data_IF_299852474417
#
_entry.id   IF_299852474417
#
_cell.length_a   1.000
_cell.length_b   1.000
_cell.length_c   1.000
_cell.angle_alpha   90.00
_cell.angle_beta   90.00
_cell.angle_gamma   90.00
#
_symmetry.space_group_name_H-M   'P 1'
#
loop_
_entity.id
_entity.type
_entity.pdbx_description
1 polymer ?
#
# COMPACT_ATOMS: atom_id res chain seq x y z
N UNK A 1 -29.91 21.23 22.09
CA UNK A 1 -31.14 20.16 22.42
C UNK A 1 -30.52 18.76 22.36
N UNK A 2 -31.45 18.02 23.65
CA UNK A 2 -30.89 16.66 23.30
C UNK A 2 -31.48 15.52 22.86
N UNK A 3 -32.46 15.70 21.62
CA UNK A 3 -32.92 15.04 20.71
C UNK A 3 -32.28 14.45 19.71
N UNK A 4 -32.02 13.37 19.76
CA UNK A 4 -32.24 12.24 18.62
C UNK A 4 -32.44 12.50 16.91
N UNK A 5 -32.29 13.16 15.84
CA UNK A 5 -33.11 13.67 14.80
C UNK A 5 -32.95 12.03 13.80
N UNK A 6 -34.13 12.33 13.11
CA UNK A 6 -33.71 11.30 11.55
C UNK A 6 -35.03 12.36 10.64
N UNK A 7 -33.68 12.62 9.58
CA UNK A 7 -34.19 13.31 8.15
C UNK A 7 -34.16 12.26 7.36
N UNK A 8 -35.45 12.35 6.77
CA UNK A 8 -35.92 11.23 5.41
C UNK A 8 -35.61 11.70 4.12
N UNK A 9 -35.18 11.25 3.45
CA UNK A 9 -34.71 11.82 1.99
C UNK A 9 -36.25 11.11 1.01
N UNK A 10 -36.41 11.70 0.22
CA UNK A 10 -37.86 11.33 -1.04
C UNK A 10 -37.56 12.24 -1.80
N UNK A 11 -36.67 11.94 -2.65
CA UNK A 11 -36.63 13.08 -4.23
C UNK A 11 -35.97 14.57 -3.88
N UNK A 12 -35.81 15.18 -2.92
CA UNK A 12 -35.01 16.31 -2.31
C UNK A 12 -33.54 17.09 -3.33
N UNK A 13 -34.16 18.02 -4.09
CA UNK A 13 -33.04 19.14 -4.74
C UNK A 13 -33.11 20.10 -4.11
N UNK A 14 -31.66 20.45 -3.44
CA UNK A 14 -31.65 21.21 -2.48
C UNK A 14 -29.91 22.03 -2.70
N UNK A 15 -30.13 23.37 -3.12
CA UNK A 15 -28.78 23.77 -3.59
C UNK A 15 -29.28 25.18 -2.54
N UNK A 16 -28.47 25.32 -1.48
CA UNK A 16 -28.20 26.18 -0.48
C UNK A 16 -27.44 27.81 -1.54
N UNK A 17 -28.25 28.33 -1.39
CA UNK A 17 -27.28 29.72 -1.52
C UNK A 17 -26.72 30.60 -0.67
N UNK A 18 -26.34 30.40 0.11
CA UNK A 18 -25.80 30.79 1.63
C UNK A 18 -26.23 30.07 3.04
N UNK A 19 -24.98 29.56 2.88
CA UNK A 19 -24.45 28.26 3.79
C UNK A 19 -24.58 26.57 3.77
N UNK A 20 -24.42 25.83 4.62
CA UNK A 20 -24.72 24.74 4.10
C UNK A 20 -25.92 24.49 4.13
N UNK A 21 -26.13 23.34 2.65
CA UNK A 21 -27.53 22.96 2.34
C UNK A 21 -28.34 22.36 3.70
N UNK A 22 -27.26 21.79 4.33
CA UNK A 22 -28.20 20.69 6.14
C UNK A 22 -26.88 20.85 7.31
N UNK A 23 -27.29 21.98 8.15
CA UNK A 23 -26.81 22.59 9.67
C UNK A 23 -27.37 22.00 10.72
N UNK A 24 -26.91 20.58 11.19
CA UNK A 24 -27.16 20.28 12.94
C UNK A 24 -26.34 20.96 13.91
N UNK A 25 -26.77 21.56 14.60
CA UNK A 25 -26.15 22.21 15.63
C UNK A 25 -25.66 21.90 16.59
N UNK A 26 -27.08 20.33 17.09
CA UNK A 26 -26.66 19.87 18.17
C UNK A 26 -26.07 18.70 18.48
N UNK A 27 -25.41 18.42 19.55
CA UNK A 27 -24.09 17.70 19.12
C UNK A 27 -24.55 15.63 19.01
N UNK A 28 -25.87 15.73 18.79
CA UNK A 28 -26.56 14.47 19.28
C UNK A 28 -26.29 13.68 17.63
N UNK A 29 -26.90 12.57 17.44
CA UNK A 29 -27.38 11.99 16.25
C UNK A 29 -27.95 12.40 15.49
N UNK A 30 -27.38 12.23 13.91
CA UNK A 30 -28.31 12.58 12.76
C UNK A 30 -28.46 11.56 12.17
N UNK A 31 -29.26 10.79 11.87
CA UNK A 31 -29.96 9.96 10.95
C UNK A 31 -30.18 10.14 9.65
N UNK A 32 -29.55 10.00 8.62
CA UNK A 32 -30.19 10.26 7.13
C UNK A 32 -30.70 9.05 6.52
N UNK A 33 -31.95 9.26 6.55
CA UNK A 33 -32.55 7.88 5.74
C UNK A 33 -32.92 8.04 4.61
N UNK A 34 -32.16 7.81 3.20
CA UNK A 34 -32.70 7.77 2.49
C UNK A 34 -33.61 6.85 1.06
N UNK A 35 -34.46 7.36 1.13
CA UNK A 35 -35.57 6.12 0.36
C UNK A 35 -35.36 5.34 -0.89
N UNK A 36 -35.80 4.20 -0.22
CA UNK A 36 -35.49 3.28 -1.56
C UNK A 36 -35.86 3.85 -2.88
N UNK A 37 -35.64 3.82 -4.00
CA UNK A 37 -36.20 4.40 -5.24
C UNK A 37 -35.84 5.60 -5.55
N UNK A 38 -35.11 6.55 -4.35
CA UNK A 38 -35.36 7.86 -4.86
C UNK A 38 -34.07 8.34 -5.03
N UNK A 39 -33.96 9.76 -6.11
CA UNK A 39 -32.40 10.41 -6.03
C UNK A 39 -32.78 11.15 -5.18
N UNK A 40 -31.77 12.35 -4.21
CA UNK A 40 -31.15 12.96 -3.49
C UNK A 40 -30.09 14.06 -4.14
N UNK A 41 -30.51 15.29 -4.08
CA UNK A 41 -29.01 16.29 -4.28
C UNK A 41 -29.31 17.23 -3.25
N UNK A 42 -28.01 17.46 -2.67
CA UNK A 42 -27.42 18.25 -1.95
C UNK A 42 -26.19 18.98 -2.60
N UNK A 43 -26.60 20.60 -2.09
CA UNK A 43 -25.28 21.38 -2.65
C UNK A 43 -25.24 22.58 -1.80
N UNK A 44 -23.99 23.05 -1.63
CA UNK A 44 -23.77 24.25 -0.80
C UNK A 44 -23.28 25.90 -1.60
N UNK A 45 -23.38 26.80 -1.12
CA UNK A 45 -22.49 27.95 -1.67
C UNK A 45 -21.37 28.33 -1.19
N UNK A 46 -20.32 28.92 -1.99
CA UNK A 46 -19.08 28.94 -1.14
C UNK A 46 -19.02 30.26 -0.55
N UNK A 47 -20.22 31.11 -0.48
CA UNK A 47 -20.11 31.95 0.68
C UNK A 47 -20.54 31.17 2.15
N UNK A 48 -20.56 32.18 3.06
CA UNK A 48 -20.86 31.95 4.77
C UNK A 48 -19.19 30.70 5.28
N UNK A 49 -19.55 29.87 6.44
CA UNK A 49 -19.00 29.65 7.41
C UNK A 49 -18.87 28.30 7.35
N UNK A 50 -20.08 27.46 7.02
CA UNK A 50 -19.77 25.75 6.81
C UNK A 50 -19.27 25.30 7.38
N UNK A 51 -18.57 24.41 7.41
CA UNK A 51 -17.63 22.91 7.31
C UNK A 51 -18.23 22.05 6.57
N UNK A 52 -19.28 21.97 6.26
CA UNK A 52 -19.75 21.07 5.41
C UNK A 52 -21.27 21.31 4.49
N UNK A 53 -20.89 20.50 3.18
CA UNK A 53 -22.53 20.97 2.39
C UNK A 53 -23.23 20.16 3.80
N UNK A 54 -23.43 19.05 4.11
CA UNK A 54 -23.88 18.21 4.81
C UNK A 54 -23.04 18.36 6.18
N UNK A 55 -23.50 19.14 7.31
CA UNK A 55 -22.62 19.28 8.53
C UNK A 55 -23.22 19.08 9.69
N UNK A 56 -22.71 18.31 10.86
CA UNK A 56 -23.22 17.53 11.83
C UNK A 56 -22.77 18.12 13.01
N UNK A 57 -23.10 18.68 14.13
CA UNK A 57 -21.77 18.49 15.37
C UNK A 57 -22.17 17.47 16.15
N UNK A 58 -22.89 16.41 15.66
CA UNK A 58 -22.38 15.37 16.56
C UNK A 58 -22.51 14.16 15.31
N UNK A 59 -22.61 13.27 15.43
CA UNK A 59 -22.73 12.20 14.45
C UNK A 59 -23.63 11.80 13.28
N UNK A 60 -23.08 11.07 12.10
CA UNK A 60 -23.95 11.00 11.02
C UNK A 60 -24.22 9.41 11.01
N UNK A 61 -25.71 8.65 11.19
CA UNK A 61 -25.52 7.59 10.31
C UNK A 61 -26.76 7.73 8.92
N UNK A 62 -26.23 7.17 7.69
CA UNK A 62 -26.41 6.94 6.66
C UNK A 62 -27.24 5.53 6.45
N UNK A 63 -28.53 5.36 6.51
CA UNK A 63 -29.18 4.30 5.93
C UNK A 63 -30.38 4.50 4.71
N UNK A 64 -30.79 3.29 4.58
CA UNK A 64 -31.62 3.29 3.11
C UNK A 64 -31.46 2.78 2.02
N UNK A 65 -32.16 2.77 0.79
CA UNK A 65 -31.73 1.81 -0.26
C UNK A 65 -31.64 2.91 -1.22
N UNK A 66 -31.56 4.30 -1.10
CA UNK A 66 -31.94 5.62 -2.56
C UNK A 66 -30.19 6.34 -2.74
N UNK A 67 -30.14 6.83 -3.49
CA UNK A 67 -29.20 7.66 -3.86
C UNK A 67 -29.30 9.21 -3.15
N UNK A 68 -27.85 9.69 -2.39
CA UNK A 68 -27.73 10.87 -2.03
C UNK A 68 -26.20 11.77 -3.37
N UNK A 69 -26.62 12.49 -3.56
CA UNK A 69 -25.59 13.15 -4.69
C UNK A 69 -25.32 15.00 -4.04
N UNK A 70 -24.09 14.83 -3.73
CA UNK A 70 -23.73 15.89 -2.49
C UNK A 70 -22.86 16.39 -2.57
N UNK A 71 -22.31 17.82 -2.97
CA UNK A 71 -21.05 18.82 -3.38
C UNK A 71 -21.20 19.97 -2.40
N UNK A 72 -19.72 20.26 -2.25
CA UNK A 72 -19.35 20.75 -1.05
C UNK A 72 -18.38 22.34 -2.28
N UNK A 73 -18.82 22.84 -1.63
CA UNK A 73 -18.28 24.53 -2.76
C UNK A 73 -17.72 25.06 -1.75
N UNK A 74 -17.86 24.99 -0.20
CA UNK A 74 -17.34 25.84 0.50
C UNK A 74 -16.15 25.20 1.29
N UNK A 75 -16.42 23.63 1.85
CA UNK A 75 -15.42 23.18 2.50
C UNK A 75 -15.39 21.52 1.96
N UNK A 76 -15.67 20.55 3.57
CA UNK A 76 -16.19 19.76 3.06
C UNK A 76 -17.40 19.30 2.43
N UNK A 77 -18.00 17.72 1.60
CA UNK A 77 -18.96 17.83 1.61
C UNK A 77 -20.22 16.92 2.42
N UNK A 78 -19.54 16.48 3.73
CA UNK A 78 -20.03 15.62 4.24
C UNK A 78 -19.21 16.13 5.54
N UNK A 79 -19.18 16.38 6.82
CA UNK A 79 -19.01 17.24 8.01
C UNK A 79 -19.69 16.36 9.18
N UNK A 80 -18.96 15.71 10.18
CA UNK A 80 -19.16 15.36 11.47
C UNK A 80 -18.29 15.48 12.61
N UNK A 81 -18.87 16.01 13.78
CA UNK A 81 -17.95 16.27 14.33
C UNK A 81 -17.30 15.38 15.60
N UNK A 82 -18.62 14.34 15.32
CA UNK A 82 -17.73 12.80 15.53
C UNK A 82 -18.29 11.63 14.15
N UNK A 83 -18.39 10.42 14.69
CA UNK A 83 -18.46 9.46 14.01
C UNK A 83 -19.29 9.51 12.71
N UNK A 84 -18.99 8.91 11.38
CA UNK A 84 -19.63 8.56 10.01
C UNK A 84 -19.91 7.05 9.94
N UNK A 85 -21.19 6.53 10.30
CA UNK A 85 -21.44 5.18 9.58
C UNK A 85 -22.42 5.30 8.74
N UNK A 86 -22.28 4.20 7.80
CA UNK A 86 -23.26 4.11 6.32
C UNK A 86 -23.54 2.26 5.75
N UNK A 87 -24.67 2.47 5.65
CA UNK A 87 -25.43 1.13 5.30
C UNK A 87 -26.91 0.86 4.47
N UNK A 88 -26.18 0.19 3.39
CA UNK A 88 -27.32 0.08 2.18
C UNK A 88 -27.70 1.22 1.01
N UNK A 89 -26.82 2.55 1.96
CA UNK A 89 -27.02 3.45 0.63
C UNK A 89 -26.05 3.92 -0.42
N UNK A 90 -26.41 4.63 -1.60
CA UNK A 90 -25.58 5.29 -2.18
C UNK A 90 -25.09 6.44 -2.23
N UNK A 91 -23.84 6.97 -1.62
CA UNK A 91 -23.73 8.33 -1.61
C UNK A 91 -22.58 8.88 -2.90
N UNK A 92 -23.28 9.44 -3.52
CA UNK A 92 -22.38 10.08 -4.63
C UNK A 92 -21.58 11.30 -4.35
N UNK A 93 -20.38 11.65 -3.30
CA UNK A 93 -19.59 13.02 -3.69
C UNK A 93 -19.34 13.26 -5.45
N UNK A 94 -19.91 14.43 -5.27
CA UNK A 94 -19.72 15.36 -6.90
C UNK A 94 -18.46 15.97 -6.53
N UNK A 95 -18.30 17.19 -5.79
CA UNK A 95 -17.23 17.97 -5.30
C UNK A 95 -16.79 18.08 -4.56
N UNK A 96 -16.35 18.56 -4.00
CA UNK A 96 -15.56 19.32 -2.29
C UNK A 96 -13.99 20.18 -2.38
N UNK A 97 -14.62 21.54 -1.93
CA UNK A 97 -13.06 22.20 -1.41
C UNK A 97 -12.06 21.21 -0.83
N UNK A 98 -12.41 20.89 0.37
CA UNK A 98 -11.79 20.03 1.28
C UNK A 98 -11.85 18.50 1.30
N UNK A 99 -12.12 17.85 1.72
CA UNK A 99 -12.50 16.02 2.49
C UNK A 99 -13.93 16.11 1.47
N UNK A 100 -13.81 14.97 1.00
CA UNK A 100 -15.01 14.50 0.40
C UNK A 100 -15.95 14.35 1.86
N UNK A 101 -15.38 13.03 2.73
CA UNK A 101 -16.16 13.49 4.47
C UNK A 101 -15.08 13.38 5.25
N UNK A 102 -15.61 14.13 6.64
CA UNK A 102 -14.70 14.48 7.66
C UNK A 102 -15.35 14.00 8.57
N UNK A 103 -14.86 13.63 9.83
CA UNK A 103 -15.13 13.41 10.78
C UNK A 103 -14.11 12.72 11.80
N UNK A 104 -14.46 12.99 12.77
CA UNK A 104 -13.34 12.71 14.08
C UNK A 104 -13.62 12.23 15.09
N UNK A 105 -14.08 11.15 15.17
CA UNK A 105 -14.34 9.79 15.83
C UNK A 105 -14.05 8.60 15.10
N UNK A 106 -14.89 8.04 14.33
CA UNK A 106 -14.59 6.82 13.73
C UNK A 106 -15.12 6.84 12.34
N UNK A 107 -15.12 6.55 11.44
CA UNK A 107 -15.97 6.24 9.98
C UNK A 107 -16.36 4.19 9.87
N UNK A 108 -16.98 4.02 9.53
CA UNK A 108 -17.78 2.72 9.45
C UNK A 108 -18.54 2.67 8.16
N UNK A 109 -18.06 1.75 7.16
CA UNK A 109 -19.11 1.21 6.22
C UNK A 109 -19.31 -0.68 6.07
N UNK A 110 -20.33 -0.59 6.66
CA UNK A 110 -20.86 -2.01 6.64
C UNK A 110 -21.54 -2.70 5.25
N UNK A 111 -21.88 -1.71 4.59
CA UNK A 111 -22.78 -1.80 3.28
C UNK A 111 -22.67 -0.67 2.20
N UNK A 112 -23.13 -1.17 0.92
CA UNK A 112 -23.97 0.16 0.30
C UNK A 112 -22.58 0.62 -0.62
N UNK A 113 -22.22 1.71 -1.26
CA UNK A 113 -21.73 2.42 -2.17
C UNK A 113 -20.98 3.89 -2.10
N UNK A 114 -20.30 3.77 -1.70
CA UNK A 114 -19.45 5.89 -1.73
C UNK A 114 -18.61 5.72 -2.57
N UNK A 115 -18.72 6.98 -3.17
CA UNK A 115 -18.22 7.34 -4.12
C UNK A 115 -17.89 8.59 -4.53
N UNK A 116 -16.25 8.96 -4.52
CA UNK A 116 -15.95 10.48 -4.60
C UNK A 116 -14.69 10.58 -5.16
N UNK A 117 -15.67 11.78 -6.43
CA UNK A 117 -14.64 12.34 -7.16
C UNK A 117 -14.69 13.99 -6.98
N UNK A 118 -14.11 14.73 -7.60
CA UNK A 118 -13.50 16.23 -7.60
C UNK A 118 -13.29 16.94 -5.85
N UNK A 119 -12.31 16.10 -5.41
CA UNK A 119 -12.09 16.10 -3.96
C UNK A 119 -11.25 16.89 -4.42
N UNK A 120 -10.98 17.82 -3.11
CA UNK A 120 -9.96 18.96 -3.23
C UNK A 120 -9.01 18.45 -2.32
N UNK A 121 -8.86 17.82 -1.63
CA UNK A 121 -7.81 17.40 -0.03
C UNK A 121 -8.76 16.05 -0.14
N UNK A 122 -7.90 15.48 1.35
CA UNK A 122 -8.46 13.81 1.43
C UNK A 122 -10.09 13.15 0.89
N UNK A 123 -9.84 12.02 0.61
CA UNK A 123 -11.33 11.35 0.00
C UNK A 123 -12.15 11.25 1.20
N UNK A 124 -11.41 11.09 2.54
CA UNK A 124 -12.23 10.74 3.57
C UNK A 124 -10.96 11.12 4.36
N UNK A 125 -11.14 11.88 5.49
CA UNK A 125 -10.21 12.21 6.41
C UNK A 125 -11.17 11.56 8.27
N UNK A 126 -11.00 11.16 9.31
CA UNK A 126 -10.72 10.15 10.25
C UNK A 126 -9.87 10.53 11.06
N UNK A 127 -10.11 12.00 12.13
CA UNK A 127 -9.27 12.46 12.54
C UNK A 127 -9.90 12.02 14.61
N UNK A 128 -8.83 11.99 15.43
CA UNK A 128 -9.19 11.74 16.71
C UNK A 128 -9.84 12.88 17.31
N UNK A 129 -10.98 13.02 17.90
CA UNK A 129 -11.56 14.56 18.60
C UNK A 129 -10.46 14.72 19.56
N UNK A 130 -9.61 15.70 19.69
CA UNK A 130 -9.15 16.44 20.25
C UNK A 130 -9.85 17.07 21.93
N UNK A 131 -9.73 16.02 22.65
CA UNK A 131 -10.26 16.72 24.04
C UNK A 131 -9.56 16.21 24.99
N UNK A 132 -9.46 16.31 26.38
CA UNK A 132 -8.97 16.18 27.15
C UNK A 132 -9.59 14.60 27.57
N UNK A 133 -11.29 14.77 27.53
CA UNK A 133 -12.23 13.92 28.04
C UNK A 133 -12.56 13.05 26.78
N UNK A 134 -11.55 11.89 26.21
CA UNK A 134 -11.70 10.97 25.23
C UNK A 134 -12.70 10.13 25.94
N UNK A 135 -13.70 9.65 24.72
CA UNK A 135 -14.88 8.97 25.02
C UNK A 135 -14.31 7.76 24.18
N UNK A 136 -15.18 6.58 24.13
CA UNK A 136 -14.66 5.18 23.96
C UNK A 136 -14.48 5.06 22.41
N UNK A 137 -15.70 5.85 21.90
CA UNK A 137 -15.59 5.72 20.30
C UNK A 137 -14.26 6.96 19.63
N UNK A 138 -13.87 7.74 20.21
CA UNK A 138 -12.76 8.41 20.03
C UNK A 138 -11.36 7.89 19.64
N UNK A 139 -11.70 6.68 18.42
CA UNK A 139 -10.35 6.13 17.76
C UNK A 139 -9.67 6.23 16.89
N UNK A 140 -10.21 7.55 16.14
CA UNK A 140 -9.67 7.97 14.77
C UNK A 140 -9.64 7.03 13.93
N UNK A 141 -10.23 5.78 14.12
CA UNK A 141 -10.47 4.55 13.25
C UNK A 141 -11.50 4.40 12.12
N UNK A 142 -10.18 4.00 10.65
CA UNK A 142 -11.15 3.38 9.89
C UNK A 142 -11.52 1.70 9.48
N UNK A 143 -13.03 1.71 9.61
CA UNK A 143 -13.51 0.49 9.65
C UNK A 143 -14.51 0.36 8.44
N UNK A 144 -14.43 -0.84 7.46
CA UNK A 144 -14.84 -1.26 6.33
C UNK A 144 -15.33 -3.29 6.75
N UNK A 145 -16.32 -3.37 6.80
CA UNK A 145 -16.66 -4.86 6.88
C UNK A 145 -17.61 -5.19 5.79
N UNK A 146 -17.86 -4.32 4.53
CA UNK A 146 -18.39 -4.63 3.61
C UNK A 146 -18.64 -3.43 3.14
N UNK A 147 -19.79 -3.58 1.50
CA UNK A 147 -20.05 -2.02 0.48
C UNK A 147 -18.65 -1.99 -0.54
N UNK A 148 -19.08 -0.85 -1.11
CA UNK A 148 -17.61 -0.25 -1.95
C UNK A 148 -17.52 1.09 -1.67
N UNK A 149 -16.55 1.02 -1.60
CA UNK A 149 -15.88 2.56 -2.26
C UNK A 149 -15.08 2.69 -3.06
N UNK A 150 -15.55 4.12 -4.14
CA UNK A 150 -13.98 4.19 -5.26
C UNK A 150 -13.72 5.60 -5.09
N UNK A 151 -12.75 6.02 -4.76
CA UNK A 151 -12.34 7.22 -4.71
C UNK A 151 -10.94 7.75 -5.97
N UNK A 152 -11.30 8.97 -6.27
CA UNK A 152 -10.17 9.59 -7.30
C UNK A 152 -9.85 11.33 -6.71
N UNK A 153 -8.51 11.07 -6.20
CA UNK A 153 -8.03 12.23 -5.73
C UNK A 153 -6.81 12.94 -6.64
N UNK A 154 -6.92 14.15 -7.15
CA UNK A 154 -5.46 14.61 -7.85
C UNK A 154 -4.71 15.80 -6.80
N UNK A 155 -4.92 16.11 -5.73
CA UNK A 155 -4.28 17.18 -5.19
C UNK A 155 -3.24 16.45 -4.35
N UNK A 156 -2.10 16.89 -4.31
CA UNK A 156 -0.78 17.12 -3.85
C UNK A 156 -0.82 16.60 -2.93
N UNK A 157 0.27 15.46 -1.91
CA UNK A 157 0.04 15.10 -0.93
C UNK A 157 -1.58 14.63 0.26
N UNK A 158 -2.46 14.37 -0.80
CA UNK A 158 -4.02 14.30 -0.55
C UNK A 158 -4.09 12.66 -0.24
N UNK A 159 -4.81 12.13 0.44
CA UNK A 159 -5.02 10.41 0.26
C UNK A 159 -6.41 10.10 -0.04
N UNK A 160 -6.49 9.07 -0.73
CA UNK A 160 -7.97 8.56 -0.75
C UNK A 160 -8.86 8.34 -0.02
N UNK A 161 -7.76 7.76 1.56
CA UNK A 161 -8.53 7.35 2.62
C UNK A 161 -7.16 8.01 3.98
N UNK A 162 -7.92 8.51 5.09
CA UNK A 162 -6.91 8.84 5.96
C UNK A 162 -7.37 8.34 6.88
N UNK A 163 -6.96 8.06 8.21
CA UNK A 163 -6.92 7.65 9.23
C UNK A 163 -6.17 8.36 10.73
N UNK A 164 -6.25 8.55 11.57
CA UNK A 164 -5.19 9.17 12.54
C UNK A 164 -5.07 7.44 13.75
N UNK A 165 -6.00 7.08 13.80
CA UNK A 165 -6.39 5.66 14.15
C UNK A 165 -5.88 4.52 13.81
N UNK A 166 -6.49 3.18 13.63
CA UNK A 166 -6.07 1.84 12.96
C UNK A 166 -7.12 2.04 11.98
N UNK A 167 -6.73 1.14 10.48
CA UNK A 167 -7.62 1.07 9.74
C UNK A 167 -7.63 -0.44 9.75
N UNK A 168 -9.45 -1.12 9.55
CA UNK A 168 -9.76 -2.49 9.69
C UNK A 168 -10.64 -2.49 8.62
N UNK A 169 -10.24 -3.63 7.77
CA UNK A 169 -10.72 -4.28 6.35
C UNK A 169 -11.28 -5.28 6.28
N UNK A 170 -12.31 -5.80 6.97
CA UNK A 170 -12.98 -6.81 6.76
C UNK A 170 -13.67 -7.52 5.75
N UNK A 171 -14.10 -6.95 4.56
CA UNK A 171 -14.99 -7.16 3.41
C UNK A 171 -15.38 -5.62 2.47
N UNK A 172 -15.17 -5.98 1.46
CA UNK A 172 -16.04 -5.35 0.70
C UNK A 172 -15.28 -4.97 -0.66
N UNK A 173 -15.31 -3.66 -0.83
CA UNK A 173 -14.16 -3.59 -2.00
C UNK A 173 -13.72 -2.33 -2.44
N UNK A 174 -12.19 -2.02 -1.94
CA UNK A 174 -11.78 -0.65 -2.32
C UNK A 174 -11.44 -0.28 -3.82
N UNK A 175 -11.86 0.36 -4.41
CA UNK A 175 -11.06 0.94 -5.67
C UNK A 175 -10.64 2.64 -5.13
N UNK A 176 -9.30 2.78 -5.09
CA UNK A 176 -8.74 4.38 -4.99
C UNK A 176 -7.70 5.15 -5.63
N UNK A 177 -7.34 5.69 -6.68
CA UNK A 177 -6.71 6.44 -7.34
C UNK A 177 -6.09 7.86 -6.97
N UNK A 178 -5.06 8.18 -6.48
CA UNK A 178 -4.38 9.56 -5.95
C UNK A 178 -3.34 9.99 -7.40
N UNK A 179 -3.60 10.55 -7.88
CA UNK A 179 -2.55 11.18 -9.02
C UNK A 179 -1.71 12.85 -8.49
N UNK A 180 -1.68 12.99 -7.16
CA UNK A 180 -1.58 14.16 -6.91
C UNK A 180 0.06 13.86 -6.31
N UNK A 181 1.26 14.72 -6.47
CA UNK A 181 2.75 14.48 -6.03
C UNK A 181 2.75 14.93 -4.70
N UNK A 182 4.25 14.73 -4.34
CA UNK A 182 4.76 15.14 -3.01
C UNK A 182 4.57 16.70 -2.89
N UNK A 183 4.78 16.98 -1.66
CA UNK A 183 4.93 18.96 -0.96
C UNK A 183 5.87 18.98 0.13
N UNK A 184 6.69 19.93 -0.02
CA UNK A 184 7.50 19.98 1.42
C UNK A 184 6.82 20.84 2.14
N UNK A 185 6.46 20.36 3.74
CA UNK A 185 5.93 20.99 4.74
C UNK A 185 7.10 21.62 4.98
N UNK A 186 6.45 23.11 5.47
CA UNK A 186 7.88 23.85 5.74
C UNK A 186 7.95 23.96 7.18
N UNK A 187 6.58 24.06 7.55
CA UNK A 187 6.56 23.50 9.57
C UNK A 187 6.48 22.54 9.96
N UNK A 188 6.57 21.01 9.40
CA UNK A 188 7.31 20.04 9.90
C UNK A 188 8.37 19.87 9.09
N UNK A 189 9.32 20.45 8.54
CA UNK A 189 10.92 20.52 7.71
C UNK A 189 10.85 18.97 7.11
N UNK A 190 9.45 18.48 6.15
CA UNK A 190 9.59 17.19 5.63
C UNK A 190 8.62 17.10 4.69
N UNK A 191 8.96 16.19 4.03
CA UNK A 191 8.46 15.77 3.02
C UNK A 191 6.92 15.34 2.68
N UNK A 192 5.77 15.41 2.25
CA UNK A 192 4.81 14.28 2.36
C UNK A 192 4.26 14.36 1.13
N UNK A 193 4.05 12.66 0.98
CA UNK A 193 3.31 12.35 -0.39
C UNK A 193 2.08 12.03 -0.02
N UNK A 194 1.23 11.61 -1.68
CA UNK A 194 0.17 11.34 -1.56
C UNK A 194 0.19 9.81 -1.50
N UNK A 195 -1.34 9.18 -0.97
CA UNK A 195 -1.53 7.74 -0.81
C UNK A 195 -2.59 7.55 -0.85
N UNK A 196 -3.04 6.27 -1.69
CA UNK A 196 -4.39 5.49 -1.19
C UNK A 196 -4.97 5.20 -0.21
N UNK A 197 -4.14 4.43 0.59
CA UNK A 197 -4.65 4.11 2.06
C UNK A 197 -3.42 5.10 3.05
N UNK A 198 -4.16 4.96 3.47
CA UNK A 198 -2.96 6.04 5.11
C UNK A 198 -3.87 5.89 6.22
N UNK A 199 -2.88 5.30 7.33
CA UNK A 199 -3.08 5.45 8.66
C UNK A 199 -1.67 5.78 9.54
N UNK A 200 -2.37 6.82 10.62
CA UNK A 200 -1.49 6.89 11.77
C UNK A 200 -0.54 5.40 12.61
N UNK A 201 -2.45 5.05 12.61
CA UNK A 201 -1.92 3.54 13.98
C UNK A 201 -1.76 2.13 12.88
N UNK A 202 -2.17 1.22 12.72
CA UNK A 202 -2.16 -0.10 12.44
C UNK A 202 -3.23 0.05 11.18
N UNK A 203 -2.70 -1.36 9.80
CA UNK A 203 -3.60 -1.59 9.28
C UNK A 203 -3.87 -3.07 9.21
N UNK A 204 -4.99 -3.80 8.91
CA UNK A 204 -5.46 -4.91 9.25
C UNK A 204 -6.55 -5.25 7.97
N UNK A 205 -5.88 -6.10 7.56
CA UNK A 205 -6.47 -6.36 5.87
C UNK A 205 -7.09 -8.16 6.12
N UNK A 206 -8.44 -8.34 5.29
CA UNK A 206 -8.67 -9.42 5.94
C UNK A 206 -10.39 -9.59 5.11
N UNK A 207 -10.31 -10.45 4.31
CA UNK A 207 -10.80 -10.97 3.16
C UNK A 207 -11.71 -9.69 2.14
N UNK A 208 -10.69 -8.12 2.16
CA UNK A 208 -11.39 -8.16 1.17
C UNK A 208 -10.79 -7.54 -0.50
N UNK A 209 -11.44 -6.84 -1.44
CA UNK A 209 -10.25 -6.76 -2.63
C UNK A 209 -10.45 -5.21 -2.80
N UNK A 210 -8.62 -5.07 -3.01
CA UNK A 210 -8.64 -3.83 -2.70
C UNK A 210 -7.74 -3.52 -4.57
N UNK A 211 -7.86 -2.44 -4.81
CA UNK A 211 -7.27 -2.16 -6.52
C UNK A 211 -6.60 -0.48 -5.89
N UNK A 212 -5.76 -0.10 -5.96
CA UNK A 212 -4.94 1.05 -5.56
C UNK A 212 -4.12 1.66 -6.71
N UNK A 213 -4.06 2.61 -7.00
CA UNK A 213 -3.42 3.34 -8.24
C UNK A 213 -2.68 4.86 -7.80
N UNK A 214 -1.76 4.92 -7.41
CA UNK A 214 -0.66 5.96 -7.29
C UNK A 214 0.18 6.89 -7.76
N UNK A 215 0.15 7.57 -8.66
CA UNK A 215 0.75 7.79 -10.20
C UNK A 215 1.76 9.10 -9.81
N UNK A 216 1.26 9.79 -8.98
CA UNK A 216 2.24 11.20 -8.29
C UNK A 216 3.74 10.42 -8.22
N UNK A 217 4.97 11.32 -8.26
CA UNK A 217 5.83 11.68 -7.45
C UNK A 217 5.89 11.08 -5.89
N UNK A 218 6.70 10.13 -4.96
CA UNK A 218 6.37 10.52 -3.39
C UNK A 218 5.80 9.69 -3.68
N UNK A 219 4.08 8.99 -4.37
CA UNK A 219 3.03 8.67 -4.38
C UNK A 219 2.54 6.70 -3.56
N UNK A 220 2.18 6.71 -1.95
CA UNK A 220 1.82 5.29 -1.94
C UNK A 220 0.74 4.45 -1.98
N UNK A 221 1.05 3.05 -2.60
CA UNK A 221 -0.42 2.58 -2.68
C UNK A 221 -1.19 2.32 -1.30
N UNK A 222 -0.38 1.72 0.26
CA UNK A 222 -0.55 1.82 1.61
C UNK A 222 0.69 2.56 2.35
N UNK A 223 -0.22 3.21 3.13
CA UNK A 223 1.40 3.54 4.01
C UNK A 223 0.68 3.52 4.82
N UNK A 224 1.75 3.29 6.56
CA UNK A 224 1.07 3.16 7.72
C UNK A 224 2.03 3.35 8.43
N UNK A 225 2.06 4.02 9.61
CA UNK A 225 2.97 4.45 10.48
C UNK A 225 3.04 3.40 11.66
N UNK A 226 2.25 2.56 11.99
CA UNK A 226 1.78 1.20 12.71
C UNK A 226 2.16 0.50 11.63
N UNK A 227 1.76 -0.85 12.08
CA UNK A 227 2.12 -2.04 11.46
C UNK A 227 0.72 -2.61 10.55
N UNK A 228 1.25 -3.49 9.84
CA UNK A 228 0.27 -3.88 8.35
C UNK A 228 0.24 -5.23 9.16
N UNK A 229 -0.77 -6.00 8.73
CA UNK A 229 -0.98 -7.29 8.62
C UNK A 229 -2.06 -7.60 7.78
N UNK A 230 -1.47 -8.63 7.20
CA UNK A 230 -2.65 -9.22 5.94
C UNK A 230 -2.85 -10.65 6.33
N UNK A 231 -4.74 -10.83 6.81
CA UNK A 231 -4.91 -12.55 6.90
C UNK A 231 -5.18 -12.92 5.94
N UNK A 232 -5.75 -12.16 4.59
CA UNK A 232 -6.54 -12.86 3.68
C UNK A 232 -6.90 -11.47 2.87
N UNK A 233 -7.55 -11.99 1.24
CA UNK A 233 -7.70 -10.80 0.13
C UNK A 233 -7.18 -10.73 -1.01
N UNK A 234 -7.75 -9.97 -1.57
CA UNK A 234 -7.15 -9.96 -3.02
C UNK A 234 -6.63 -7.86 -3.26
N UNK A 235 -5.41 -8.00 -3.57
CA UNK A 235 -4.67 -6.80 -3.31
C UNK A 235 -4.14 -6.59 -4.37
N UNK A 236 -4.11 -5.35 -5.30
CA UNK A 236 -3.21 -4.74 -6.19
C UNK A 236 -3.24 -3.29 -6.28
N UNK A 237 -1.92 -3.41 -6.58
CA UNK A 237 -1.20 -2.08 -6.26
C UNK A 237 -0.14 -1.58 -7.59
N UNK A 238 -0.82 -0.55 -7.83
CA UNK A 238 0.05 0.16 -9.08
C UNK A 238 0.72 1.82 -8.65
N UNK A 239 2.19 1.67 -8.91
CA UNK A 239 2.88 3.30 -8.44
C UNK A 239 3.06 3.42 -9.67
N UNK A 240 3.08 4.27 -10.03
CA UNK A 240 4.31 5.38 -11.33
C UNK A 240 5.19 5.87 -11.23
N UNK A 241 4.80 7.04 -9.76
CA UNK A 241 5.86 8.78 -9.92
C UNK A 241 7.03 7.73 -9.01
N UNK A 242 7.87 8.68 -9.33
CA UNK A 242 9.47 7.94 -8.80
C UNK A 242 9.51 8.81 -7.58
N UNK A 243 11.08 9.54 -7.24
CA UNK A 243 11.16 10.05 -5.62
C UNK A 243 10.97 12.02 -5.92
N UNK A 244 10.15 11.92 -4.86
CA UNK A 244 10.02 13.42 -4.49
C UNK A 244 11.00 14.17 -3.71
N UNK A 245 11.60 14.95 -3.91
CA UNK A 245 12.75 15.36 -3.05
C UNK A 245 12.70 17.18 -2.73
N UNK A 246 13.33 17.88 -1.82
CA UNK A 246 13.55 19.07 -1.52
C UNK A 246 15.27 19.22 -1.28
N UNK A 247 15.64 19.81 -2.44
CA UNK A 247 16.79 20.03 -2.58
C UNK A 247 17.51 21.60 -2.72
N UNK A 248 18.00 22.08 -2.03
CA UNK A 248 18.55 23.49 -1.25
C UNK A 248 17.59 24.53 -1.92
N UNK A 249 16.57 24.22 -0.76
CA UNK A 249 14.95 25.14 -1.19
C UNK A 249 14.31 24.98 -2.44
N UNK A 250 14.53 23.57 -3.10
CA UNK A 250 13.24 23.48 -3.95
C UNK A 250 13.08 22.15 -4.46
N UNK A 251 11.77 22.02 -4.36
CA UNK A 251 11.35 20.56 -4.54
C UNK A 251 11.08 20.37 -6.20
N UNK A 252 11.48 19.02 -6.27
CA UNK A 252 11.86 18.33 -7.44
C UNK A 252 10.48 17.15 -7.67
N UNK A 253 9.77 16.92 -8.79
CA UNK A 253 8.95 15.44 -9.18
C UNK A 253 10.20 14.64 -10.16
N UNK A 254 9.66 13.30 -9.58
CA UNK A 254 10.19 12.32 -10.05
C UNK A 254 12.05 12.50 -10.47
N UNK A 255 12.80 12.98 -9.31
CA UNK A 255 14.23 13.57 -8.62
C UNK A 255 14.98 12.36 -9.20
N UNK A 256 16.00 12.69 -10.02
CA UNK A 256 16.96 11.72 -10.33
C UNK A 256 18.15 11.63 -10.31
N UNK A 257 18.37 12.82 -9.23
CA UNK A 257 19.94 13.22 -8.71
C UNK A 257 20.18 12.27 -7.45
N UNK A 258 21.66 12.21 -7.16
CA UNK A 258 22.06 11.35 -6.16
C UNK A 258 20.94 11.92 -4.98
N UNK A 259 20.13 10.52 -4.38
CA UNK A 259 19.76 10.80 -2.97
C UNK A 259 20.20 10.54 -2.10
N UNK A 260 21.63 9.93 -1.83
CA UNK A 260 22.09 9.64 -0.59
C UNK A 260 22.77 10.75 0.39
N UNK A 261 23.00 11.90 -0.05
CA UNK A 261 23.04 12.98 0.54
C UNK A 261 21.65 13.45 1.33
N UNK A 262 20.37 12.92 1.11
CA UNK A 262 19.40 13.35 1.63
C UNK A 262 19.19 12.97 2.48
N UNK A 263 18.43 13.92 3.39
CA UNK A 263 17.43 13.16 4.96
C UNK A 263 17.08 12.59 4.42
N UNK A 264 16.15 11.53 5.04
CA UNK A 264 15.06 10.45 5.09
C UNK A 264 13.65 11.87 4.80
N UNK A 265 13.44 12.62 5.35
CA UNK A 265 12.57 14.06 5.62
C UNK A 265 12.72 14.79 4.25
N UNK A 266 13.92 14.74 3.29
CA UNK A 266 13.97 15.49 2.38
C UNK A 266 13.48 14.69 1.35
N UNK A 267 12.84 13.31 1.40
CA UNK A 267 12.99 12.71 0.01
C UNK A 267 11.29 11.66 0.62
N UNK A 268 10.67 11.49 -0.55
CA UNK A 268 9.54 10.32 -0.31
C UNK A 268 9.73 9.60 -1.72
N UNK A 269 10.34 8.30 -1.36
CA UNK A 269 10.19 7.95 -2.77
C UNK A 269 8.23 7.05 -2.51
N UNK A 270 8.19 6.54 -4.31
CA UNK A 270 7.23 5.87 -4.63
C UNK A 270 7.14 4.68 -3.99
N UNK A 271 6.35 3.81 -3.32
CA UNK A 271 5.94 2.39 -2.62
C UNK A 271 4.83 1.83 -3.02
N UNK A 272 4.77 0.83 -3.47
CA UNK A 272 3.12 -0.12 -3.00
C UNK A 272 2.40 -0.04 -2.22
N UNK A 273 3.86 -0.87 -1.02
CA UNK A 273 3.34 -0.93 0.41
C UNK A 273 4.13 -0.15 1.57
N UNK A 274 3.88 0.83 2.21
CA UNK A 274 5.08 1.24 2.90
C UNK A 274 4.20 0.88 4.69
N UNK A 275 5.20 -0.08 5.81
CA UNK A 275 4.49 0.15 7.11
C UNK A 275 6.29 0.69 7.42
N UNK A 276 5.82 1.47 8.70
CA UNK A 276 7.08 2.00 9.59
C UNK A 276 7.14 1.00 11.29
N UNK A 277 6.21 0.21 11.43
CA UNK A 277 6.25 -1.33 11.89
C UNK A 277 6.12 -2.47 11.22
N UNK A 278 6.14 -3.69 11.85
CA UNK A 278 6.15 -4.91 11.45
C UNK A 278 5.55 -4.97 10.32
N UNK A 279 5.48 -5.53 9.35
CA UNK A 279 4.78 -6.59 8.02
C UNK A 279 4.08 -8.02 8.12
N UNK A 280 3.27 -8.06 8.41
CA UNK A 280 3.04 -9.84 8.54
C UNK A 280 2.12 -9.93 7.27
N UNK A 281 2.11 -11.17 6.39
CA UNK A 281 1.33 -11.80 5.58
C UNK A 281 1.43 -13.29 6.31
N UNK A 282 -0.07 -13.14 5.93
CA UNK A 282 -0.31 -14.65 6.54
C UNK A 282 -1.61 -15.61 5.62
N UNK A 283 -1.62 -14.99 4.54
CA UNK A 283 -2.47 -15.21 3.13
C UNK A 283 -2.30 -14.13 2.21
N UNK A 284 -3.40 -14.26 1.54
CA UNK A 284 -4.36 -13.42 0.64
C UNK A 284 -3.17 -13.45 -0.98
N UNK A 285 -3.66 -12.63 -1.97
CA UNK A 285 -3.32 -12.54 -2.75
C UNK A 285 -2.70 -11.11 -3.52
N UNK A 286 -1.03 -10.41 -3.13
CA UNK A 286 -0.98 -9.42 -3.23
C UNK A 286 0.50 -9.08 -4.74
N UNK A 287 -0.41 -8.13 -5.39
CA UNK A 287 -0.10 -7.99 -6.63
C UNK A 287 0.94 -6.51 -6.51
N UNK A 288 2.13 -5.69 -6.72
CA UNK A 288 2.92 -5.09 -6.70
C UNK A 288 3.08 -4.61 -8.25
N UNK A 289 3.05 -3.42 -8.47
CA UNK A 289 3.54 -2.98 -9.54
C UNK A 289 3.68 -1.61 -9.68
N UNK A 290 5.17 -1.13 -8.97
CA UNK A 290 6.10 0.06 -9.24
C UNK A 290 6.89 0.50 -10.40
N UNK A 291 7.13 1.60 -11.22
CA UNK A 291 7.20 1.93 -12.59
C UNK A 291 8.55 2.98 -12.39
N UNK A 292 7.97 4.21 -11.24
CA UNK A 292 9.31 5.21 -11.22
C UNK A 292 10.46 5.09 -10.70
N UNK A 293 11.26 5.37 -10.74
CA UNK A 293 12.66 5.20 -10.71
C UNK A 293 12.95 5.84 -9.06
N UNK A 294 13.25 5.07 -8.29
CA UNK A 294 13.57 4.49 -7.17
C UNK A 294 12.56 4.26 -6.36
N UNK A 295 11.36 3.77 -6.95
CA UNK A 295 10.50 3.26 -6.88
C UNK A 295 10.36 1.64 -5.91
N UNK A 296 10.05 1.18 -4.96
CA UNK A 296 10.10 0.25 -4.23
C UNK A 296 8.78 -0.69 -4.15
N UNK A 297 8.56 -1.70 -3.89
CA UNK A 297 7.30 -2.67 -3.82
C UNK A 297 6.55 -2.55 -2.03
N UNK A 298 7.00 -3.51 -1.57
CA UNK A 298 6.70 -3.64 -0.38
C UNK A 298 8.09 -3.59 0.76
N UNK A 299 7.45 -2.35 1.44
CA UNK A 299 8.65 -1.87 2.83
C UNK A 299 8.17 -2.27 4.27
N UNK A 300 8.82 -2.79 4.72
CA UNK A 300 8.75 -2.58 6.19
C UNK A 300 10.02 -1.74 6.50
N UNK A 301 9.78 -0.72 7.73
CA UNK A 301 11.04 -0.24 7.86
C UNK A 301 10.93 -0.77 9.44
N UNK A 302 10.95 -2.18 9.78
CA UNK A 302 10.99 -3.10 10.86
C UNK A 302 11.38 -4.67 10.55
N UNK A 303 10.52 -5.17 10.88
CA UNK A 303 10.43 -6.79 10.59
C UNK A 303 9.60 -7.02 9.52
N UNK A 304 9.83 -7.93 8.60
CA UNK A 304 9.03 -8.48 7.61
C UNK A 304 8.64 -10.36 7.65
N UNK A 305 7.59 -10.51 8.03
CA UNK A 305 7.88 -12.06 8.20
C UNK A 305 6.40 -12.45 6.93
N UNK A 306 6.49 -13.47 6.18
CA UNK A 306 5.40 -13.93 5.44
C UNK A 306 5.39 -15.66 5.58
N UNK A 307 3.97 -15.99 6.34
CA UNK A 307 3.85 -16.60 6.69
C UNK A 307 3.08 -17.59 5.35
N UNK A 308 2.04 -17.05 4.47
CA UNK A 308 1.87 -17.70 3.43
C UNK A 308 1.18 -17.27 2.50
N UNK A 309 0.26 -17.04 1.51
CA UNK A 309 -0.07 -16.39 0.17
C UNK A 309 0.47 -16.48 -0.89
N UNK A 310 0.05 -15.53 -1.62
CA UNK A 310 0.71 -15.60 -2.81
C UNK A 310 1.33 -14.00 -3.40
N UNK A 311 2.30 -13.49 -3.47
CA UNK A 311 2.78 -12.28 -3.58
C UNK A 311 3.99 -12.27 -4.84
N UNK A 312 3.17 -11.24 -5.87
CA UNK A 312 4.27 -11.11 -6.91
C UNK A 312 4.28 -9.07 -6.79
N UNK A 313 5.53 -9.23 -7.55
CA UNK A 313 5.96 -7.61 -7.39
C UNK A 313 6.92 -7.72 -8.37
N UNK A 314 6.84 -6.24 -9.43
CA UNK A 314 7.20 -5.83 -10.28
C UNK A 314 7.60 -4.70 -9.52
N UNK A 315 9.28 -4.15 -9.88
CA UNK A 315 9.71 -3.14 -8.96
C UNK A 315 10.48 -2.13 -9.74
N UNK A 316 10.95 -1.39 -9.50
CA UNK A 316 11.92 -0.33 -10.13
C UNK A 316 13.33 -0.33 -9.69
N UNK A 317 12.85 -0.50 -7.85
CA UNK A 317 13.88 -0.64 -7.00
C UNK A 317 13.27 -1.44 -5.93
N UNK A 318 14.00 -2.30 -4.93
CA UNK A 318 13.80 -3.33 -3.69
C UNK A 318 12.20 -3.71 -4.27
N UNK A 319 12.02 -4.71 -4.45
CA UNK A 319 10.68 -5.66 -4.66
C UNK A 319 10.13 -6.21 -3.18
N UNK A 320 11.00 -6.94 -2.23
CA UNK A 320 10.73 -6.66 -0.87
C UNK A 320 12.00 -6.37 -0.19
N UNK A 321 11.54 -4.96 0.96
CA UNK A 321 12.38 -4.20 1.72
C UNK A 321 12.35 -4.58 3.23
N UNK A 322 12.94 -5.25 3.99
CA UNK A 322 13.17 -5.09 5.56
C UNK A 322 13.89 -3.85 6.33
N UNK A 323 13.75 -3.40 7.02
CA UNK A 323 14.73 -2.75 7.83
C UNK A 323 15.37 -3.28 8.46
N UNK A 324 15.16 -4.36 9.17
CA UNK A 324 15.61 -5.17 10.18
C UNK A 324 15.70 -6.99 9.36
N UNK A 325 14.86 -7.91 10.27
CA UNK A 325 15.11 -8.84 9.65
C UNK A 325 13.70 -9.41 8.70
N UNK A 326 14.05 -10.60 7.23
CA UNK A 326 13.13 -11.02 6.81
C UNK A 326 12.75 -11.70 7.18
N UNK A 327 11.65 -12.63 7.75
CA UNK A 327 10.92 -14.23 7.03
C UNK A 327 10.37 -14.71 6.12
N UNK A 328 10.58 -16.04 5.36
CA UNK A 328 9.44 -16.47 4.46
C UNK A 328 9.53 -17.42 5.00
N UNK A 329 8.42 -18.08 5.43
CA UNK A 329 8.12 -19.33 6.39
C UNK A 329 7.34 -20.24 5.71
N UNK A 330 6.32 -19.37 4.41
CA UNK A 330 5.60 -20.18 3.08
C UNK A 330 5.12 -19.24 2.38
N UNK A 331 4.52 -19.36 1.42
CA UNK A 331 3.67 -18.54 0.38
C UNK A 331 4.45 -18.72 -0.72
N UNK A 332 3.74 -18.89 -2.06
CA UNK A 332 4.26 -18.50 -3.58
C UNK A 332 4.87 -16.89 -3.85
N UNK A 333 5.93 -16.70 -4.22
CA UNK A 333 6.16 -15.36 -3.72
C UNK A 333 7.71 -15.27 -5.09
N UNK A 334 7.28 -14.48 -6.09
CA UNK A 334 8.04 -13.88 -7.55
C UNK A 334 7.80 -12.52 -7.26
N UNK A 335 9.39 -11.94 -7.22
CA UNK A 335 9.79 -10.48 -7.63
C UNK A 335 10.41 -10.07 -8.37
N UNK A 336 10.55 -9.66 -8.67
CA UNK A 336 11.30 -9.01 -9.81
C UNK A 336 11.72 -7.09 -9.70
N UNK A 337 12.79 -6.78 -9.09
CA UNK A 337 13.51 -5.30 -9.18
C UNK A 337 14.41 -5.51 -10.48
N UNK A 338 14.23 -4.52 -11.38
CA UNK A 338 14.77 -3.92 -12.45
C UNK A 338 16.15 -3.58 -12.44
N UNK A 339 16.22 -2.46 -10.87
CA UNK A 339 17.39 -2.10 -11.05
C UNK A 339 18.03 -1.92 -9.74
N UNK A 340 17.58 -2.89 -8.70
CA UNK A 340 18.16 -3.23 -7.10
C UNK A 340 17.69 -4.31 -6.67
N UNK A 341 17.43 -4.82 -5.71
CA UNK A 341 17.32 -6.26 -4.96
C UNK A 341 15.97 -6.72 -4.92
N UNK A 342 15.50 -7.91 -5.41
CA UNK A 342 14.51 -9.20 -5.51
C UNK A 342 14.25 -8.66 -4.23
N UNK A 343 14.71 -9.27 -3.24
CA UNK A 343 14.55 -9.35 -1.67
C UNK A 343 15.72 -8.49 -1.11
N UNK A 344 15.42 -7.51 -0.42
CA UNK A 344 16.49 -6.80 0.76
C UNK A 344 16.22 -6.86 1.77
N UNK A 345 17.41 -7.57 2.86
CA UNK A 345 17.02 -7.45 4.62
C UNK A 345 18.06 -6.70 4.99
N UNK A 346 17.59 -5.50 5.67
CA UNK A 346 18.90 -4.84 6.37
C UNK A 346 19.21 -5.77 8.13
N UNK A 347 19.11 -6.67 8.00
CA UNK A 347 19.49 -7.95 8.60
C UNK A 347 19.37 -8.81 8.20
N UNK A 348 19.13 -10.46 9.13
CA UNK A 348 19.17 -11.44 8.72
C UNK A 348 18.20 -11.76 7.45
N UNK A 349 18.33 -12.96 6.46
CA UNK A 349 17.33 -13.22 6.04
C UNK A 349 16.94 -14.48 5.99
N UNK A 350 15.79 -15.21 5.86
CA UNK A 350 15.47 -16.46 6.55
C UNK A 350 14.46 -17.05 5.83
N UNK A 351 14.88 -17.88 4.72
CA UNK A 351 13.89 -18.92 3.95
C UNK A 351 13.44 -20.15 4.72
N UNK A 352 12.47 -20.39 5.52
CA UNK A 352 12.07 -21.62 5.93
C UNK A 352 11.05 -22.32 5.24
N UNK A 353 10.42 -21.92 4.31
CA UNK A 353 9.12 -22.85 3.01
C UNK A 353 9.10 -21.93 2.30
N UNK A 354 7.95 -22.15 1.65
CA UNK A 354 7.37 -22.12 0.22
C UNK A 354 7.96 -22.30 -0.62
N UNK A 355 7.42 -21.50 -1.79
CA UNK A 355 8.04 -21.10 -2.79
C UNK A 355 8.46 -19.81 -3.56
N UNK A 356 9.86 -19.39 -3.70
CA UNK A 356 10.40 -17.98 -3.58
C UNK A 356 11.23 -17.63 -4.89
N UNK A 357 11.03 -17.06 -5.38
CA UNK A 357 11.93 -16.40 -7.44
C UNK A 357 11.95 -15.15 -7.10
N UNK A 358 13.33 -14.72 -6.69
CA UNK A 358 13.61 -13.56 -6.31
C UNK A 358 14.69 -13.58 -7.96
N UNK A 359 14.21 -12.43 -8.28
CA UNK A 359 14.94 -11.60 -9.29
C UNK A 359 15.66 -10.32 -9.28
N UNK A 360 16.83 -9.64 -9.25
CA UNK A 360 17.53 -8.41 -9.07
C UNK A 360 18.31 -8.03 -10.20
N UNK A 361 18.43 -6.61 -10.63
CA UNK A 361 19.67 -6.47 -11.35
C UNK A 361 20.91 -7.04 -11.51
N UNK A 362 21.46 -6.70 -11.64
CA UNK A 362 23.37 -7.20 -12.09
C UNK A 362 23.99 -6.64 -11.04
N UNK A 363 25.00 -6.76 -10.49
CA UNK A 363 26.13 -6.43 -9.49
C UNK A 363 26.46 -5.17 -9.76
N UNK A 364 26.48 -4.37 -8.41
CA UNK A 364 26.30 -4.93 -7.13
C UNK A 364 24.94 -5.21 -6.99
N UNK A 365 24.02 -5.46 -7.43
CA UNK A 365 22.77 -5.62 -6.85
C UNK A 365 22.40 -7.33 -7.11
N UNK A 366 21.59 -7.86 -6.79
CA UNK A 366 20.88 -9.25 -6.61
C UNK A 366 19.45 -9.80 -6.40
N UNK A 367 19.19 -11.20 -6.05
CA UNK A 367 17.97 -11.79 -6.30
C UNK A 367 17.45 -11.79 -4.82
N UNK A 368 18.82 -12.05 -3.67
CA UNK A 368 18.83 -11.81 -2.73
C UNK A 368 20.17 -11.14 -1.70
N UNK A 369 19.43 -9.78 -1.09
CA UNK A 369 20.66 -9.78 -0.14
C UNK A 369 20.46 -9.32 1.13
N UNK A 370 21.17 -9.33 2.28
CA UNK A 370 21.19 -9.73 3.84
C UNK A 370 22.55 -9.03 3.90
N UNK A 371 22.11 -7.94 4.70
CA UNK A 371 23.43 -6.81 5.27
C UNK A 371 24.52 -7.65 5.56
N UNK A 372 25.03 -8.01 4.62
CA UNK A 372 26.45 -8.78 5.36
C UNK A 372 27.46 -7.81 5.62
N UNK A 373 27.56 -6.87 5.23
CA UNK A 373 28.61 -5.73 5.81
C UNK A 373 28.24 -5.33 7.68
N UNK A 374 26.83 -5.61 7.65
CA UNK A 374 27.15 -5.55 9.43
C UNK A 374 27.15 -6.58 9.87
N UNK A 375 27.16 -8.16 9.63
CA UNK A 375 27.96 -9.14 9.83
C UNK A 375 25.78 -10.17 9.42
N UNK A 376 24.96 -9.66 9.26
CA UNK A 376 23.94 -10.52 9.10
C UNK A 376 24.37 -11.63 7.69
N UNK A 377 23.15 -12.26 7.55
CA UNK A 377 23.52 -13.60 6.67
C UNK A 377 22.18 -13.57 6.42
N UNK A 378 22.29 -14.53 5.44
CA UNK A 378 20.77 -15.33 4.56
C UNK A 378 20.78 -17.11 5.14
N UNK A 379 20.11 -17.86 5.42
CA UNK A 379 19.72 -19.03 6.40
C UNK A 379 18.45 -19.53 5.68
N UNK A 380 19.17 -21.12 4.84
CA UNK A 380 17.70 -21.41 4.24
C UNK A 380 17.47 -22.77 5.30
N UNK A 381 16.49 -23.28 5.87
CA UNK A 381 15.86 -24.20 6.41
C UNK A 381 14.64 -24.64 5.73
N UNK A 382 14.21 -24.80 4.54
CA UNK A 382 13.23 -25.06 3.52
C UNK A 382 13.07 -24.34 2.71
N UNK A 383 12.04 -24.73 1.58
CA UNK A 383 11.35 -24.15 0.48
C UNK A 383 12.45 -24.58 -0.83
N UNK A 384 11.34 -23.90 -1.94
CA UNK A 384 12.06 -24.21 -3.27
C UNK A 384 12.58 -22.95 -3.77
N UNK A 385 13.88 -22.07 -4.21
CA UNK A 385 14.23 -20.63 -3.90
C UNK A 385 15.26 -20.83 -5.33
N UNK A 386 14.74 -19.86 -5.95
CA UNK A 386 15.59 -19.59 -7.35
C UNK A 386 15.95 -18.22 -6.48
N UNK A 387 17.17 -17.62 -6.64
CA UNK A 387 17.61 -16.18 -6.65
C UNK A 387 18.47 -15.84 -8.01
N UNK A 388 18.20 -14.74 -8.77
CA UNK A 388 19.29 -14.55 -10.16
C UNK A 388 19.18 -13.01 -9.64
N UNK A 389 20.38 -12.36 -9.84
CA UNK A 389 20.84 -11.35 -10.43
C UNK A 389 22.26 -11.27 -10.32
N UNK A 390 23.27 -9.54 -9.93
CA UNK A 390 24.49 -9.88 -9.86
C UNK A 390 25.48 -10.77 -8.87
N UNK A 391 25.12 -10.89 -7.41
CA UNK A 391 26.04 -11.01 -6.48
C UNK A 391 24.98 -11.93 -5.33
N UNK A 392 24.20 -12.93 -5.30
CA UNK A 392 23.24 -13.00 -4.43
C UNK A 392 24.02 -13.28 -3.04
N UNK A 393 23.46 -12.94 -1.98
CA UNK A 393 24.26 -13.07 -0.77
C UNK A 393 24.53 -14.39 -0.13
N UNK A 394 25.11 -15.23 0.09
CA UNK A 394 25.71 -16.78 -0.09
C UNK A 394 25.19 -17.19 1.52
N UNK A 395 24.16 -18.33 1.59
CA UNK A 395 23.40 -19.01 2.34
C UNK A 395 24.49 -19.57 3.42
N UNK A 396 24.90 -18.91 4.63
CA UNK A 396 24.99 -19.13 6.13
C UNK A 396 25.38 -20.83 6.25
N UNK A 397 26.28 -21.66 6.99
CA UNK A 397 26.24 -22.47 7.67
C UNK A 397 25.76 -22.96 8.70
N UNK A 398 25.75 -21.70 9.35
CA UNK A 398 25.73 -21.74 11.03
C UNK A 398 24.71 -22.04 11.42
N UNK A 399 23.58 -21.70 10.49
CA UNK A 399 22.17 -22.11 10.79
C UNK A 399 21.41 -22.64 9.74
N UNK A 400 22.12 -22.33 8.39
CA UNK A 400 21.25 -22.81 7.36
C UNK A 400 21.60 -25.00 7.46
N UNK A 401 20.10 -25.48 7.14
CA UNK A 401 20.02 -26.80 7.04
C UNK A 401 19.91 -27.55 6.03
N UNK A 402 19.71 -26.36 4.42
CA UNK A 402 19.10 -26.65 3.60
C UNK A 402 20.49 -26.43 2.72
N UNK A 403 20.83 -27.77 1.58
CA UNK A 403 22.04 -27.11 0.99
C UNK A 403 21.45 -26.37 -0.49
N UNK A 404 22.65 -25.47 -0.77
CA UNK A 404 22.11 -25.10 -2.43
C UNK A 404 23.20 -24.92 -3.56
N UNK A 405 23.02 -24.27 -4.24
CA UNK A 405 23.59 -24.56 -5.71
C UNK A 405 24.05 -23.23 -5.90
N UNK A 406 25.03 -22.35 -6.43
CA UNK A 406 25.46 -21.41 -6.78
C UNK A 406 25.94 -21.72 -8.24
N UNK A 407 26.04 -21.03 -9.14
CA UNK A 407 26.25 -20.92 -10.65
C UNK A 407 26.59 -19.19 -11.39
N UNK A 408 27.40 -19.27 -11.75
CA UNK A 408 27.33 -18.07 -12.75
C UNK A 408 26.75 -17.90 -13.90
N UNK A 409 25.82 -17.38 -14.50
CA UNK A 409 25.46 -17.39 -15.95
C UNK A 409 23.47 -16.06 -15.49
N UNK A 410 23.65 -15.90 -16.70
CA UNK A 410 22.53 -14.96 -17.29
C UNK A 410 21.16 -15.91 -17.28
N UNK A 411 19.97 -15.09 -16.87
CA UNK A 411 18.73 -15.90 -17.40
C UNK A 411 17.57 -15.47 -18.73
N UNK A 412 16.89 -15.74 -19.11
CA UNK A 412 16.29 -14.96 -20.28
C UNK A 412 14.90 -15.20 -19.49
N UNK A 413 14.15 -14.21 -20.08
CA UNK A 413 12.63 -14.23 -19.13
C UNK A 413 11.89 -15.79 -20.33
N UNK A 414 10.84 -16.18 -19.63
CA UNK A 414 10.09 -17.34 -20.56
C UNK A 414 10.82 -18.32 -20.12
N UNK A 415 12.52 -18.25 -19.90
CA UNK A 415 12.98 -20.09 -19.59
C UNK A 415 12.93 -20.42 -18.71
N UNK A 416 12.67 -21.66 -18.60
CA UNK A 416 13.05 -22.66 -17.53
C UNK A 416 14.55 -23.16 -16.93
N UNK A 417 14.76 -23.00 -15.24
CA UNK A 417 15.77 -23.33 -14.44
C UNK A 417 15.42 -24.49 -14.07
N UNK A 418 16.36 -24.93 -14.21
CA UNK A 418 16.08 -26.69 -13.23
C UNK A 418 17.34 -26.72 -12.78
N UNK A 419 16.92 -28.12 -11.60
CA UNK A 419 18.01 -28.86 -11.23
C UNK A 419 17.86 -30.17 -11.50
N UNK A 420 19.00 -30.93 -12.32
CA UNK A 420 18.65 -32.16 -11.80
C UNK A 420 19.56 -33.31 -11.15
N UNK A 421 19.59 -34.46 -10.58
CA UNK A 421 20.21 -35.31 -10.24
C UNK A 421 19.94 -36.70 -11.34
N UNK A 422 20.54 -36.86 -12.27
CA UNK A 422 21.01 -37.71 -13.11
C UNK A 422 19.69 -37.58 -14.68
N UNK A 423 18.73 -38.30 -14.24
CA UNK A 423 17.66 -37.86 -15.76
C UNK A 423 16.41 -37.10 -14.55
N UNK A 424 16.35 -37.19 -13.30
CA UNK A 424 15.20 -36.91 -12.32
C UNK A 424 15.66 -35.44 -12.11
N UNK A 425 14.16 -34.39 -12.47
CA UNK A 425 14.24 -32.85 -12.12
C UNK A 425 13.99 -33.44 -10.53
N UNK A 426 14.78 -32.18 -9.94
CA UNK A 426 14.42 -32.10 -8.17
C UNK A 426 13.51 -30.75 -8.30
N UNK A 427 13.85 -29.57 -9.45
CA UNK A 427 13.16 -28.41 -8.95
C UNK A 427 13.42 -27.90 -10.45
N UNK A 428 11.94 -26.86 -10.44
CA UNK A 428 11.94 -26.24 -11.80
C UNK A 428 11.11 -25.24 -11.31
N UNK A 429 12.04 -24.02 -12.32
CA UNK A 429 11.60 -22.64 -12.31
C UNK A 429 11.29 -21.74 -13.53
N UNK A 430 10.30 -20.89 -13.79
CA UNK A 430 9.98 -19.81 -15.11
C UNK A 430 10.79 -19.04 -14.61
N UNK A 431 11.53 -18.69 -15.40
CA UNK A 431 11.71 -17.01 -15.71
C UNK A 431 10.30 -15.92 -15.96
N UNK A 432 10.43 -14.76 -15.30
CA UNK A 432 9.06 -14.08 -15.61
C UNK A 432 9.55 -13.57 -16.84
N UNK A 433 8.30 -13.52 -17.55
CA UNK A 433 8.29 -13.19 -18.80
C UNK A 433 8.82 -11.57 -18.82
N UNK A 434 8.55 -11.03 -18.16
CA UNK A 434 9.09 -9.44 -18.01
C UNK A 434 10.29 -8.99 -17.40
N UNK A 435 10.53 -10.36 -17.13
CA UNK A 435 12.36 -9.85 -16.20
C UNK A 435 13.09 -9.51 -17.25
N UNK A 436 13.76 -8.63 -17.04
CA UNK A 436 15.07 -8.13 -18.00
C UNK A 436 16.41 -7.36 -17.14
N UNK A 437 17.04 -8.33 -16.92
CA UNK A 437 18.61 -7.71 -16.17
C UNK A 437 19.06 -6.11 -16.62
N UNK A 438 18.42 -5.40 -16.10
CA UNK A 438 19.48 -3.98 -16.12
C UNK A 438 20.80 -4.50 -15.79
N UNK A 439 21.48 -3.81 -16.47
CA UNK A 439 23.03 -3.33 -15.81
C UNK A 439 22.85 -2.17 -15.15
N UNK A 440 23.34 -2.74 -13.61
CA UNK A 440 23.33 -1.25 -13.01
C UNK A 440 24.84 -0.29 -13.69
N UNK A 441 24.07 1.12 -13.61
CA UNK A 441 24.69 1.65 -13.98
C UNK A 441 25.75 2.28 -13.47
N UNK A 442 27.14 1.28 -12.79
CA UNK A 442 28.10 1.35 -11.73
C UNK A 442 29.16 1.53 -13.18
N UNK A 443 30.17 2.37 -12.78
CA UNK A 443 31.20 2.33 -13.57
C UNK A 443 31.80 1.08 -13.21
N UNK A 444 32.27 0.10 -13.35
CA UNK A 444 32.44 -1.29 -12.93
C UNK A 444 31.75 -2.53 -12.39
N UNK A 445 30.54 -2.42 -12.36
CA UNK A 445 29.63 -3.54 -12.65
C UNK A 445 30.14 -4.39 -13.75
N UNK A 446 29.98 -5.40 -13.22
CA UNK A 446 30.29 -6.92 -14.10
C UNK A 446 29.30 -7.27 -14.63
N UNK A 447 29.06 -7.67 -15.85
CA UNK A 447 28.25 -8.45 -16.94
C UNK A 447 27.99 -9.86 -16.48
N UNK A 448 28.40 -10.11 -14.91
CA UNK A 448 28.14 -11.72 -14.00
C UNK A 448 26.72 -11.87 -14.04
N UNK A 449 25.99 -12.35 -13.98
CA UNK A 449 24.76 -13.00 -12.81
C UNK A 449 25.27 -14.08 -12.18
N UNK A 450 24.38 -13.97 -11.31
CA UNK A 450 24.53 -15.29 -10.34
C UNK A 450 23.32 -15.72 -10.55
N UNK A 451 23.26 -17.48 -10.23
CA UNK A 451 21.82 -18.00 -9.99
C UNK A 451 22.26 -18.67 -8.58
N UNK A 452 21.43 -18.71 -8.19
CA UNK A 452 21.64 -19.45 -7.08
C UNK A 452 20.05 -20.21 -6.75
N UNK A 453 20.32 -21.67 -6.67
CA UNK A 453 18.82 -22.65 -6.82
C UNK A 453 19.06 -23.32 -5.18
N UNK A 454 18.25 -23.20 -4.23
CA UNK A 454 17.72 -24.80 -3.40
C UNK A 454 16.44 -25.48 -2.98
N UNK A 455 16.37 -26.34 -3.07
CA UNK A 455 15.07 -27.09 -2.82
C UNK A 455 16.02 -28.10 -1.55
N UNK A 456 14.60 -29.15 -1.19
CA UNK A 456 14.92 -30.14 -0.10
C UNK A 456 15.51 -31.24 -0.20
N UNK A 457 15.72 -31.79 -1.87
CA UNK A 457 15.84 -32.58 -2.33
C UNK A 457 17.67 -32.83 -2.83
N UNK A 458 18.27 -31.63 -2.47
CA UNK A 458 19.73 -31.26 -3.07
C UNK A 458 20.50 -31.75 -1.48
N UNK A 459 21.81 -32.34 -1.95
CA UNK A 459 22.10 -32.60 -0.82
C UNK A 459 23.73 -32.36 -0.49
N UNK A 460 24.44 -31.99 0.13
CA UNK A 460 25.63 -31.34 0.38
C UNK A 460 26.59 -32.43 -0.43
N UNK A 461 27.34 -31.84 -1.04
CA UNK A 461 28.61 -32.95 -1.31
C UNK A 461 27.98 -33.63 -3.26
N UNK A 462 26.37 -33.54 -3.19
CA UNK A 462 26.11 -34.00 -4.43
C UNK A 462 26.53 -33.69 -5.39
N UNK A 463 26.32 -34.16 -6.78
CA UNK A 463 26.11 -33.75 -8.35
C UNK A 463 25.36 -33.88 -8.67
N UNK A 464 25.20 -32.47 -9.62
CA UNK A 464 23.44 -31.79 -9.68
C UNK A 464 24.30 -30.91 -11.01
N UNK A 465 22.93 -31.16 -12.03
CA UNK A 465 23.44 -30.73 -13.56
C UNK A 465 22.11 -29.85 -12.96
N UNK A 466 22.50 -28.27 -13.50
CA UNK A 466 21.83 -27.31 -13.63
C UNK A 466 21.58 -26.39 -15.09
N UNK A 467 20.15 -26.72 -15.70
CA UNK A 467 19.67 -26.76 -16.38
C UNK A 467 19.39 -25.26 -16.85
N UNK A 468 19.58 -24.28 -17.88
CA UNK A 468 19.38 -23.27 -17.78
C UNK A 468 19.17 -22.59 -19.69
N UNK A 469 17.60 -22.57 -19.51
CA UNK A 469 17.11 -21.96 -20.95
C UNK A 469 16.56 -23.30 -21.63
N UNK A 470 16.12 -24.16 -21.29
CA UNK A 470 15.26 -25.21 -21.70
C UNK A 470 14.22 -24.55 -22.43
N UNK A 471 13.58 -24.58 -23.43
CA UNK A 471 12.27 -24.39 -24.15
C UNK A 471 11.09 -25.36 -23.56
N UNK A 472 10.36 -25.06 -22.40
CA UNK A 472 9.51 -26.25 -22.29
C UNK A 472 9.08 -26.98 -23.58
#
# INVERSE_FOLDING_TARGET
GSYKSTLRLEGLDLVCTDGAAIEIKNGKRLKVSIAEGTENTLGDDASGSQKGCLSCSGHIEFVGKGILNISGAKSHAIYAKEYVTMKNCTINVRASVKDGVNCNQYFSLDSGILNLEGIGDDGIQVSYKDSENREEEDTGAFLMSGGQINVTVTADAAKAIKCEGDMTLTGGKITASVSGGGVWDSEKLKTKGASCLSADGNIRIDGITIVLNATGSGGKGINTDGTLTVASGDISIGTAGGIFAYVYGKTYDNYTGNTDNLDSDQKSSAKGIKADGNITINGGSINVVTTGNGSEGIESKSEFTINSGTIVAYTNDDALNSGSHLYINGGDITVVATNNDGIDSNGNLYIQGGTVRAFGARSPECGLDANEEEGYSVFFTGGNILAVGGSNSTPSSSQSTQAYIIGSGSVSAGRTIAIKNGNEVLVSFVVPENYTASSSGFPGGGNSGSILVSCPDIQSGGSYTLLNGTSS
#
